data_IF_518045228468
#
_entry.id   IF_518045228468
#
_cell.length_a   1.000
_cell.length_b   1.000
_cell.length_c   1.000
_cell.angle_alpha   90.00
_cell.angle_beta   90.00
_cell.angle_gamma   90.00
#
_symmetry.space_group_name_H-M   'P 1'
#
loop_
_entity.id
_entity.type
_entity.pdbx_description
1 polymer ?
#
# COMPACT_ATOMS: atom_id res chain seq x y z
N UNK A 1 -9.43 2.56 -4.57
CA UNK A 1 -8.72 1.95 -5.48
C UNK A 1 -7.15 2.39 -5.03
N UNK A 2 -6.44 0.75 -4.63
CA UNK A 2 -4.96 1.39 -4.25
C UNK A 2 -3.93 1.93 -5.37
N UNK A 3 -3.02 2.57 -5.50
CA UNK A 3 -2.28 3.08 -6.13
C UNK A 3 -0.73 2.70 -5.88
N UNK A 4 -1.08 1.25 -7.42
CA UNK A 4 0.54 1.00 -7.44
C UNK A 4 1.80 1.43 -7.61
N UNK A 5 1.07 2.52 -8.34
CA UNK A 5 2.37 3.31 -9.14
C UNK A 5 3.03 4.69 -8.24
N UNK A 6 3.27 4.11 -6.93
CA UNK A 6 3.68 5.28 -6.24
C UNK A 6 4.92 6.38 -6.49
N UNK A 7 5.63 5.73 -7.11
CA UNK A 7 6.63 6.75 -7.19
C UNK A 7 6.57 7.62 -8.38
N UNK A 8 5.54 6.72 -9.89
CA UNK A 8 5.35 7.58 -11.06
C UNK A 8 4.67 8.72 -10.98
N UNK A 9 3.30 8.38 -9.67
CA UNK A 9 2.60 9.37 -9.22
C UNK A 9 3.13 11.02 -8.49
N UNK A 10 4.09 10.38 -7.95
CA UNK A 10 4.81 11.03 -6.23
C UNK A 10 6.04 12.23 -7.75
N UNK A 11 6.30 11.75 -8.67
CA UNK A 11 7.30 12.47 -9.64
C UNK A 11 6.20 12.85 -10.73
N UNK A 12 5.46 12.66 -10.95
CA UNK A 12 4.40 13.36 -11.90
C UNK A 12 3.48 14.56 -11.24
N UNK A 13 3.39 14.39 -9.51
CA UNK A 13 3.24 15.60 -9.08
C UNK A 13 4.12 16.81 -8.92
N UNK A 14 6.04 16.39 -8.89
CA UNK A 14 6.69 17.28 -8.74
C UNK A 14 6.87 17.96 -9.82
N UNK A 15 6.65 16.68 -11.08
CA UNK A 15 6.72 17.74 -12.78
C UNK A 15 5.62 18.79 -12.65
N UNK A 16 4.57 18.41 -12.23
CA UNK A 16 3.78 19.06 -12.80
C UNK A 16 3.31 20.28 -11.57
N UNK A 17 4.44 20.54 -10.56
CA UNK A 17 4.46 21.76 -9.77
C UNK A 17 5.19 22.92 -10.38
N UNK A 18 5.47 24.10 -9.50
CA UNK A 18 5.85 25.33 -10.10
C UNK A 18 7.54 25.24 -10.61
N UNK A 19 8.11 25.55 -11.86
CA UNK A 19 9.03 25.74 -12.22
C UNK A 19 10.42 26.67 -11.43
N UNK A 20 9.09 27.05 -10.74
CA UNK A 20 10.47 28.10 -9.74
C UNK A 20 9.99 27.72 -8.17
N UNK A 21 10.04 26.56 -7.69
CA UNK A 21 10.01 25.70 -6.68
C UNK A 21 11.54 25.66 -6.56
N UNK A 22 12.50 25.75 -5.44
CA UNK A 22 14.02 25.33 -5.48
C UNK A 22 14.12 23.93 -5.33
N UNK A 23 15.24 23.24 -5.69
CA UNK A 23 15.30 21.77 -5.61
C UNK A 23 14.84 21.07 -4.28
N UNK A 24 15.42 22.37 -3.39
CA UNK A 24 14.58 21.21 -1.74
C UNK A 24 13.41 21.12 -1.99
N UNK A 25 12.53 21.79 -2.00
CA UNK A 25 11.08 22.40 -2.00
C UNK A 25 10.64 21.07 -3.16
N UNK A 26 11.31 20.70 -4.03
CA UNK A 26 10.83 19.85 -5.14
C UNK A 26 11.45 18.39 -4.45
N UNK A 27 12.47 18.39 -3.84
CA UNK A 27 13.03 17.03 -2.71
C UNK A 27 11.99 16.85 -2.06
N UNK A 28 11.10 18.04 -1.27
CA UNK A 28 10.39 17.58 0.04
C UNK A 28 9.03 17.36 -0.77
N UNK A 29 8.18 18.59 -1.70
CA UNK A 29 7.54 17.71 -2.29
C UNK A 29 7.04 16.38 -3.12
N UNK A 30 8.55 15.86 -3.28
CA UNK A 30 8.64 14.50 -3.59
C UNK A 30 8.51 13.33 -2.45
N UNK A 31 9.51 13.76 -1.47
CA UNK A 31 8.29 12.75 -0.15
C UNK A 31 7.42 12.65 0.61
N UNK A 32 6.85 14.31 0.74
CA UNK A 32 5.82 14.10 1.22
C UNK A 32 4.68 13.86 0.48
N UNK A 33 4.49 13.63 -1.20
CA UNK A 33 3.48 12.60 -2.00
C UNK A 33 3.91 11.37 -2.01
N UNK A 34 5.46 10.58 -1.63
CA UNK A 34 5.44 9.25 -1.11
C UNK A 34 4.75 9.06 0.04
N UNK A 35 5.10 9.54 1.09
CA UNK A 35 4.25 9.27 2.44
C UNK A 35 2.77 9.35 2.32
N UNK A 36 2.13 10.72 1.59
CA UNK A 36 0.43 10.94 1.66
C UNK A 36 -0.28 9.32 0.58
N UNK A 37 0.88 9.37 -0.56
CA UNK A 37 0.20 7.98 -1.09
C UNK A 37 0.62 6.90 -0.27
N UNK A 38 1.22 6.59 0.34
CA UNK A 38 1.56 5.30 1.10
C UNK A 38 0.41 5.19 2.06
N UNK A 39 0.16 6.11 3.15
CA UNK A 39 -0.91 6.27 3.84
C UNK A 39 -2.30 6.11 3.20
N UNK A 40 -2.53 7.07 2.21
CA UNK A 40 -3.55 6.42 1.10
C UNK A 40 -3.88 4.87 1.49
N UNK A 41 -2.72 4.25 0.68
CA UNK A 41 -2.69 2.00 0.58
C UNK A 41 -2.90 1.86 1.84
N UNK A 42 -2.54 2.57 3.02
CA UNK A 42 -2.69 1.71 3.85
C UNK A 42 -3.86 0.69 4.75
N UNK A 43 -4.80 1.33 4.63
CA UNK A 43 -5.75 1.20 4.72
C UNK A 43 -6.65 -0.24 3.87
N UNK A 44 -5.91 -0.30 2.49
CA UNK A 44 -6.26 -1.38 1.78
C UNK A 44 -5.47 -2.58 1.83
N UNK A 45 -3.70 -2.25 2.41
CA UNK A 45 -3.06 -3.14 2.58
C UNK A 45 -3.26 -3.87 3.63
N UNK A 46 -3.85 -3.35 4.98
CA UNK A 46 -4.03 -3.99 5.86
C UNK A 46 -5.57 -4.74 6.22
N UNK A 47 -6.44 -4.48 5.08
CA UNK A 47 -7.75 -5.18 4.63
C UNK A 47 -7.22 -6.25 4.08
N UNK A 48 -6.25 -6.39 2.99
CA UNK A 48 -5.84 -7.47 2.37
C UNK A 48 -4.78 -8.40 3.41
N UNK A 49 -4.54 -7.89 4.36
CA UNK A 49 -3.38 -8.66 5.26
C UNK A 49 -4.49 -9.39 5.68
N UNK A 50 -5.83 -8.64 6.48
CA UNK A 50 -6.59 -9.22 7.46
C UNK A 50 -7.34 -10.48 6.60
N UNK A 51 -7.96 -10.26 5.53
CA UNK A 51 -8.33 -11.57 4.80
C UNK A 51 -7.78 -12.17 4.83
N UNK A 52 -6.11 -12.06 3.93
CA UNK A 52 -5.31 -13.35 4.16
C UNK A 52 -5.02 -14.28 5.48
N UNK A 53 -5.10 -13.10 6.12
CA UNK A 53 -5.23 -13.56 7.80
C UNK A 53 -6.62 -14.75 8.33
N UNK A 54 -7.51 -14.32 7.83
CA UNK A 54 -8.75 -14.65 7.79
C UNK A 54 -8.64 -16.48 6.96
N UNK A 55 -8.20 -16.52 5.56
CA UNK A 55 -8.09 -17.13 5.03
C UNK A 55 -7.15 -18.49 5.34
N UNK A 56 -5.71 -17.89 5.74
CA UNK A 56 -4.84 -18.93 6.29
C UNK A 56 -5.52 -19.42 7.77
N UNK A 57 -5.90 -18.97 8.85
CA UNK A 57 -7.30 -19.63 9.56
C UNK A 57 -7.97 -20.49 9.25
N UNK A 58 -9.00 -20.74 7.92
CA UNK A 58 -9.80 -21.53 7.95
C UNK A 58 -9.18 -22.37 6.86
N UNK A 59 -8.29 -22.43 5.99
CA UNK A 59 -7.46 -23.75 5.44
C UNK A 59 -6.82 -24.53 7.16
N UNK A 60 -6.08 -24.16 7.87
CA UNK A 60 -5.57 -24.72 8.57
C UNK A 60 -7.11 -25.13 9.67
N UNK A 61 -8.37 -24.65 10.11
CA UNK A 61 -9.25 -25.60 10.84
C UNK A 61 -9.48 -26.96 9.44
N UNK A 62 -9.76 -26.20 8.21
CA UNK A 62 -10.24 -27.22 7.58
C UNK A 62 -9.62 -28.68 7.02
N UNK A 63 -8.21 -28.48 7.41
CA UNK A 63 -6.87 -29.33 7.12
C UNK A 63 -7.04 -30.15 8.80
N UNK A 64 -6.96 -29.65 10.14
CA UNK A 64 -6.98 -29.79 11.23
C UNK A 64 -8.60 -31.22 10.81
N UNK A 65 -9.44 -30.47 11.02
CA UNK A 65 -10.93 -31.32 10.26
C UNK A 65 -10.76 -33.08 9.57
N UNK A 66 -9.98 -32.56 8.61
CA UNK A 66 -9.49 -33.63 7.76
C UNK A 66 -8.32 -34.63 8.16
N UNK A 67 -7.90 -34.77 9.17
CA UNK A 67 -7.00 -35.68 10.04
C UNK A 67 -8.13 -36.46 11.24
N UNK A 68 -9.45 -36.10 11.84
CA UNK A 68 -10.19 -36.89 12.39
C UNK A 68 -11.43 -37.83 11.72
N UNK A 69 -11.05 -38.51 11.14
CA UNK A 69 -11.53 -39.46 10.43
C UNK A 69 -11.12 -40.94 10.93
N UNK A 70 -10.36 -41.09 11.52
CA UNK A 70 -9.39 -42.39 11.65
C UNK A 70 -9.86 -42.35 13.60
#
# INVERSE_FOLDING_TARGET
>A
MMISSVKELALAIVSSSSPELSIEDKIKLYTDSLEAIKDYNKPFIDAEKKKRAENSKALIQALGRGKSIF
#
